data_IF_818014400803
#
_entry.id   IF_818014400803
#
_cell.length_a   1.000
_cell.length_b   1.000
_cell.length_c   1.000
_cell.angle_alpha   90.00
_cell.angle_beta   90.00
_cell.angle_gamma   90.00
#
_symmetry.space_group_name_H-M   'P 1'
#
loop_
_entity.id
_entity.type
_entity.pdbx_description
1 polymer ?
2 non-polymer ?
3 non-polymer ?
4 non-polymer ?
5 non-polymer ?
6 water ?
#
# COMPACT_ATOMS: atom_id res chain seq x y z
N UNK A 3 5.37 0.55 -19.30
CA UNK A 3 5.48 -0.90 -19.42
C UNK A 3 5.37 -1.57 -18.05
N UNK A 4 4.19 -2.13 -17.77
CA UNK A 4 3.97 -2.84 -16.51
C UNK A 4 4.75 -4.15 -16.48
N UNK A 5 5.60 -4.30 -15.47
CA UNK A 5 6.35 -5.54 -15.29
C UNK A 5 5.49 -6.52 -14.50
N UNK A 6 5.22 -7.68 -15.10
CA UNK A 6 4.56 -8.77 -14.40
C UNK A 6 5.64 -9.70 -13.88
N UNK A 7 5.65 -9.93 -12.56
CA UNK A 7 6.69 -10.70 -11.91
C UNK A 7 6.08 -11.89 -11.18
N UNK A 8 6.68 -13.06 -11.36
CA UNK A 8 6.31 -14.23 -10.59
C UNK A 8 7.25 -14.36 -9.40
N UNK A 9 6.70 -14.70 -8.25
CA UNK A 9 7.50 -14.96 -7.06
C UNK A 9 7.06 -16.30 -6.48
N UNK A 10 8.02 -17.19 -6.25
CA UNK A 10 7.71 -18.57 -5.90
C UNK A 10 8.88 -19.18 -5.13
N UNK A 11 8.53 -20.16 -4.28
CA UNK A 11 9.51 -20.94 -3.54
C UNK A 11 9.52 -22.35 -4.12
N UNK A 12 10.68 -22.80 -4.59
CA UNK A 12 10.79 -24.05 -5.32
C UNK A 12 11.69 -25.02 -4.54
N UNK A 13 11.16 -26.19 -4.23
CA UNK A 13 11.95 -27.27 -3.65
C UNK A 13 12.72 -27.96 -4.78
N UNK A 14 13.30 -29.12 -4.48
CA UNK A 14 13.98 -29.90 -5.51
C UNK A 14 12.98 -30.32 -6.59
N UNK A 15 13.50 -30.50 -7.80
CA UNK A 15 12.70 -30.93 -8.95
C UNK A 15 11.54 -29.98 -9.23
N UNK A 16 11.73 -28.69 -8.93
CA UNK A 16 10.79 -27.63 -9.25
C UNK A 16 9.46 -27.75 -8.51
N UNK A 17 9.44 -28.50 -7.41
CA UNK A 17 8.20 -28.70 -6.66
C UNK A 17 7.83 -27.42 -5.92
N UNK A 18 6.57 -27.01 -6.08
CA UNK A 18 6.06 -25.83 -5.38
C UNK A 18 4.92 -26.16 -4.42
N UNK A 19 4.27 -27.31 -4.57
CA UNK A 19 3.13 -27.62 -3.75
C UNK A 19 2.85 -29.10 -3.68
N UNK A 20 2.06 -29.48 -2.69
CA UNK A 20 1.58 -30.83 -2.54
C UNK A 20 0.19 -30.76 -1.93
N UNK A 21 -0.32 -31.87 -1.38
CA UNK A 21 -1.67 -31.86 -0.82
C UNK A 21 -1.78 -30.85 0.31
N UNK A 22 -0.88 -30.93 1.29
CA UNK A 22 -0.87 -30.04 2.44
C UNK A 22 0.30 -29.06 2.32
N UNK A 23 0.47 -28.25 3.37
CA UNK A 23 1.50 -27.22 3.33
C UNK A 23 2.89 -27.84 3.18
N UNK A 24 3.80 -27.07 2.59
CA UNK A 24 5.17 -27.53 2.38
C UNK A 24 5.87 -27.79 3.71
N UNK A 25 6.57 -28.89 3.81
CA UNK A 25 7.20 -29.29 5.08
C UNK A 25 8.55 -28.62 5.31
N UNK A 26 8.53 -27.30 5.43
CA UNK A 26 9.73 -26.56 5.80
C UNK A 26 9.33 -25.36 6.64
N UNK A 27 10.31 -24.79 7.33
CA UNK A 27 10.12 -23.61 8.17
C UNK A 27 11.20 -22.60 7.78
N UNK A 28 10.81 -21.59 7.02
CA UNK A 28 11.75 -20.65 6.40
C UNK A 28 11.29 -19.22 6.61
N UNK A 29 11.44 -18.68 7.82
CA UNK A 29 11.09 -17.27 8.04
C UNK A 29 11.91 -16.32 7.19
N UNK A 30 13.13 -16.69 6.81
CA UNK A 30 13.93 -15.81 5.96
C UNK A 30 13.36 -15.71 4.56
N UNK A 31 12.71 -16.76 4.07
CA UNK A 31 12.04 -16.66 2.77
C UNK A 31 10.79 -15.80 2.88
N UNK A 32 10.06 -15.90 3.98
CA UNK A 32 8.89 -15.05 4.18
C UNK A 32 9.29 -13.58 4.28
N UNK A 33 10.45 -13.30 4.88
CA UNK A 33 10.94 -11.93 4.93
C UNK A 33 11.33 -11.45 3.54
N UNK A 34 11.91 -12.33 2.73
CA UNK A 34 12.23 -11.99 1.35
C UNK A 34 10.97 -11.81 0.51
N UNK A 35 9.96 -12.67 0.74
CA UNK A 35 8.66 -12.47 0.11
C UNK A 35 8.08 -11.12 0.47
N UNK A 36 8.10 -10.77 1.75
CA UNK A 36 7.51 -9.52 2.21
C UNK A 36 8.24 -8.32 1.61
N UNK A 37 9.57 -8.31 1.70
CA UNK A 37 10.35 -7.19 1.16
C UNK A 37 10.03 -6.95 -0.31
N UNK A 38 9.86 -8.02 -1.08
CA UNK A 38 9.72 -7.89 -2.53
C UNK A 38 8.28 -7.71 -2.98
N UNK A 39 7.30 -7.80 -2.08
CA UNK A 39 5.91 -7.57 -2.46
C UNK A 39 5.30 -6.32 -1.84
N UNK A 40 5.93 -5.74 -0.81
CA UNK A 40 5.35 -4.58 -0.14
C UNK A 40 5.14 -3.42 -1.12
N UNK A 41 4.03 -2.72 -0.95
CA UNK A 41 3.68 -1.54 -1.74
C UNK A 41 3.43 -1.87 -3.20
N UNK A 42 3.00 -3.09 -3.50
CA UNK A 42 2.74 -3.54 -4.86
C UNK A 42 1.43 -4.30 -4.88
N UNK A 43 0.77 -4.37 -6.03
CA UNK A 43 -0.36 -5.31 -6.17
C UNK A 43 0.15 -6.74 -6.16
N UNK A 44 -0.61 -7.61 -5.50
CA UNK A 44 -0.25 -9.02 -5.38
C UNK A 44 -1.42 -9.85 -5.86
N UNK A 45 -1.21 -10.63 -6.91
CA UNK A 45 -2.24 -11.49 -7.49
C UNK A 45 -2.03 -12.91 -7.00
N UNK A 46 -3.10 -13.55 -6.57
CA UNK A 46 -3.03 -14.92 -6.06
C UNK A 46 -4.33 -15.68 -6.34
N UNK A 47 -4.23 -17.01 -6.38
CA UNK A 47 -5.41 -17.83 -6.46
C UNK A 47 -6.10 -17.97 -5.11
N UNK A 48 -7.37 -18.40 -5.16
CA UNK A 48 -8.17 -18.46 -3.96
C UNK A 48 -7.59 -19.44 -2.94
N UNK A 49 -7.04 -20.55 -3.43
CA UNK A 49 -6.44 -21.53 -2.51
C UNK A 49 -5.23 -20.94 -1.79
N UNK A 50 -4.43 -20.15 -2.50
CA UNK A 50 -3.28 -19.50 -1.86
C UNK A 50 -3.74 -18.49 -0.81
N UNK A 51 -4.82 -17.75 -1.10
CA UNK A 51 -5.36 -16.82 -0.11
C UNK A 51 -5.82 -17.55 1.14
N UNK A 52 -6.41 -18.73 0.99
CA UNK A 52 -6.77 -19.52 2.16
C UNK A 52 -5.54 -20.03 2.89
N UNK A 53 -4.47 -20.35 2.15
CA UNK A 53 -3.23 -20.79 2.80
C UNK A 53 -2.65 -19.70 3.69
N UNK A 54 -2.79 -18.44 3.28
CA UNK A 54 -2.26 -17.34 4.09
C UNK A 54 -3.12 -17.13 5.33
N UNK A 55 -4.45 -17.22 5.17
CA UNK A 55 -5.37 -17.08 6.28
C UNK A 55 -5.74 -15.67 6.64
N UNK A 56 -5.25 -14.67 5.92
CA UNK A 56 -5.47 -13.27 6.23
C UNK A 56 -5.01 -12.45 5.03
N UNK A 57 -5.43 -11.19 4.94
CA UNK A 57 -4.87 -10.31 3.92
C UNK A 57 -3.42 -9.95 4.22
N UNK A 58 -2.65 -9.75 3.18
CA UNK A 58 -1.27 -9.28 3.34
C UNK A 58 -1.27 -7.77 3.51
N UNK A 59 -0.73 -7.25 4.61
CA UNK A 59 -0.81 -5.80 4.85
C UNK A 59 0.14 -5.04 3.94
N UNK A 60 -0.21 -3.76 3.71
CA UNK A 60 0.64 -2.88 2.95
C UNK A 60 0.74 -3.17 1.47
N UNK A 61 -0.19 -3.94 0.92
CA UNK A 61 -0.16 -4.22 -0.51
C UNK A 61 -1.58 -4.51 -0.97
N UNK A 62 -1.81 -4.36 -2.27
CA UNK A 62 -3.12 -4.58 -2.85
C UNK A 62 -3.32 -6.07 -3.11
N UNK A 63 -4.25 -6.68 -2.38
CA UNK A 63 -4.50 -8.12 -2.46
C UNK A 63 -5.57 -8.39 -3.52
N UNK A 64 -5.19 -9.08 -4.58
CA UNK A 64 -6.10 -9.44 -5.66
C UNK A 64 -6.20 -10.96 -5.70
N UNK A 65 -7.35 -11.50 -5.33
CA UNK A 65 -7.58 -12.93 -5.32
C UNK A 65 -8.44 -13.29 -6.52
N UNK A 66 -7.94 -14.22 -7.34
CA UNK A 66 -8.67 -14.69 -8.52
C UNK A 66 -9.55 -15.87 -8.11
N UNK A 67 -10.85 -15.78 -8.43
CA UNK A 67 -11.79 -16.83 -8.11
C UNK A 67 -12.98 -16.74 -9.05
N UNK A 68 -13.51 -17.89 -9.46
CA UNK A 68 -14.69 -17.90 -10.31
C UNK A 68 -15.97 -17.63 -9.51
N UNK A 69 -15.96 -17.97 -8.23
CA UNK A 69 -17.08 -17.78 -7.32
C UNK A 69 -16.93 -16.46 -6.56
N UNK A 70 -18.03 -15.85 -6.14
CA UNK A 70 -17.93 -14.60 -5.39
C UNK A 70 -17.17 -14.79 -4.08
N UNK A 71 -16.28 -13.85 -3.80
CA UNK A 71 -15.51 -13.93 -2.58
C UNK A 71 -16.34 -13.59 -1.35
N UNK A 72 -15.87 -14.09 -0.20
CA UNK A 72 -16.55 -13.91 1.07
C UNK A 72 -15.67 -13.18 2.07
N UNK A 73 -14.85 -12.26 1.59
CA UNK A 73 -13.96 -11.48 2.46
C UNK A 73 -13.78 -10.11 1.81
N UNK A 74 -14.39 -9.09 2.40
CA UNK A 74 -14.37 -7.75 1.80
C UNK A 74 -13.00 -7.09 1.89
N UNK A 75 -12.06 -7.62 2.69
CA UNK A 75 -10.78 -6.96 2.89
C UNK A 75 -9.83 -7.11 1.71
N UNK A 76 -10.17 -7.93 0.71
CA UNK A 76 -9.33 -8.11 -0.46
C UNK A 76 -10.18 -7.81 -1.70
N UNK A 77 -9.49 -7.66 -2.83
CA UNK A 77 -10.14 -7.46 -4.11
C UNK A 77 -10.32 -8.81 -4.81
N UNK A 78 -11.54 -9.07 -5.27
CA UNK A 78 -11.88 -10.34 -5.90
C UNK A 78 -11.97 -10.15 -7.41
N UNK A 79 -11.29 -11.02 -8.15
CA UNK A 79 -11.26 -10.97 -9.61
C UNK A 79 -11.76 -12.28 -10.17
N UNK A 80 -12.65 -12.19 -11.17
CA UNK A 80 -13.21 -13.39 -11.78
C UNK A 80 -12.29 -14.03 -12.81
N UNK A 81 -11.30 -13.29 -13.31
CA UNK A 81 -10.37 -13.82 -14.30
C UNK A 81 -9.05 -13.08 -14.18
N UNK A 82 -8.05 -13.57 -14.91
CA UNK A 82 -6.75 -12.90 -14.90
C UNK A 82 -6.84 -11.53 -15.57
N UNK A 83 -7.76 -11.38 -16.53
CA UNK A 83 -7.98 -10.07 -17.14
C UNK A 83 -8.46 -9.06 -16.10
N UNK A 84 -9.46 -9.45 -15.30
CA UNK A 84 -9.93 -8.58 -14.23
C UNK A 84 -8.84 -8.34 -13.20
N UNK A 85 -8.03 -9.36 -12.92
CA UNK A 85 -6.97 -9.22 -11.93
C UNK A 85 -5.94 -8.18 -12.37
N UNK A 86 -5.50 -8.25 -13.63
CA UNK A 86 -4.55 -7.27 -14.14
C UNK A 86 -5.14 -5.86 -14.17
N UNK A 87 -6.40 -5.75 -14.59
CA UNK A 87 -7.06 -4.45 -14.60
C UNK A 87 -7.15 -3.85 -13.20
N UNK A 88 -7.34 -4.70 -12.19
CA UNK A 88 -7.39 -4.21 -10.81
C UNK A 88 -6.05 -3.67 -10.35
N UNK A 89 -4.95 -4.20 -10.89
CA UNK A 89 -3.63 -3.70 -10.53
C UNK A 89 -3.41 -2.26 -11.00
N UNK A 90 -4.22 -1.80 -11.95
CA UNK A 90 -4.19 -0.38 -12.31
C UNK A 90 -2.94 -0.01 -13.08
N UNK A 91 -2.32 1.12 -12.70
CA UNK A 91 -1.13 1.63 -13.36
C UNK A 91 0.14 1.37 -12.54
N UNK A 92 0.15 0.29 -11.75
CA UNK A 92 1.34 -0.05 -10.98
C UNK A 92 2.48 -0.44 -11.92
N UNK A 93 3.70 -0.11 -11.49
CA UNK A 93 4.86 -0.39 -12.32
C UNK A 93 5.31 -1.84 -12.22
N UNK A 94 4.89 -2.56 -11.18
CA UNK A 94 5.22 -3.97 -11.05
C UNK A 94 4.10 -4.66 -10.28
N UNK A 95 3.56 -5.74 -10.84
CA UNK A 95 2.55 -6.56 -10.19
C UNK A 95 3.17 -7.91 -9.85
N UNK A 96 2.87 -8.41 -8.66
CA UNK A 96 3.47 -9.64 -8.17
C UNK A 96 2.48 -10.80 -8.21
N UNK A 97 2.86 -11.87 -8.90
CA UNK A 97 2.03 -13.07 -9.01
C UNK A 97 2.65 -14.13 -8.11
N UNK A 98 1.90 -14.55 -7.09
CA UNK A 98 2.46 -15.41 -6.04
C UNK A 98 1.82 -16.80 -5.97
N UNK A 99 1.24 -17.27 -7.07
CA UNK A 99 0.71 -18.62 -7.11
C UNK A 99 -0.79 -18.75 -6.94
N UNK A 100 -1.30 -19.98 -6.92
CA UNK A 100 -0.46 -21.17 -6.97
C UNK A 100 -0.08 -21.66 -8.37
N UNK A 101 0.00 -22.99 -8.51
CA UNK A 101 0.54 -23.57 -9.73
C UNK A 101 -0.22 -23.18 -10.98
N UNK A 102 -1.55 -23.23 -10.92
CA UNK A 102 -2.35 -22.86 -12.09
C UNK A 102 -2.15 -21.41 -12.46
N UNK A 103 -2.05 -20.53 -11.46
CA UNK A 103 -1.90 -19.10 -11.71
C UNK A 103 -0.55 -18.81 -12.36
N UNK A 104 0.50 -19.53 -11.94
CA UNK A 104 1.81 -19.36 -12.57
C UNK A 104 1.76 -19.69 -14.05
N UNK A 105 1.07 -20.77 -14.42
CA UNK A 105 0.99 -21.16 -15.83
C UNK A 105 0.28 -20.08 -16.66
N UNK A 106 -0.74 -19.44 -16.09
CA UNK A 106 -1.52 -18.47 -16.84
C UNK A 106 -0.78 -17.15 -17.05
N UNK A 107 0.14 -16.80 -16.14
CA UNK A 107 0.85 -15.55 -16.21
C UNK A 107 2.26 -15.68 -16.79
N UNK A 108 2.73 -16.90 -17.02
CA UNK A 108 4.13 -17.11 -17.41
C UNK A 108 4.47 -16.37 -18.69
N UNK A 109 3.62 -16.48 -19.72
CA UNK A 109 3.90 -15.81 -20.97
C UNK A 109 3.90 -14.29 -20.83
N UNK A 110 3.07 -13.75 -19.94
CA UNK A 110 3.04 -12.32 -19.70
C UNK A 110 4.16 -11.84 -18.78
N UNK A 111 4.82 -12.74 -18.07
CA UNK A 111 5.80 -12.35 -17.06
C UNK A 111 7.15 -12.05 -17.70
N UNK A 112 7.81 -11.00 -17.21
CA UNK A 112 9.14 -10.63 -17.65
C UNK A 112 10.16 -10.65 -16.51
N UNK A 113 9.78 -11.15 -15.34
CA UNK A 113 10.69 -11.18 -14.21
C UNK A 113 10.23 -12.26 -13.24
N UNK A 114 11.19 -12.93 -12.61
CA UNK A 114 10.86 -13.95 -11.63
C UNK A 114 11.71 -13.83 -10.37
N UNK A 115 11.06 -13.92 -9.21
CA UNK A 115 11.72 -13.95 -7.91
C UNK A 115 11.62 -15.39 -7.40
N UNK A 116 12.69 -16.15 -7.55
CA UNK A 116 12.70 -17.58 -7.23
C UNK A 116 13.52 -17.82 -5.97
N UNK A 117 12.94 -18.57 -5.03
CA UNK A 117 13.66 -19.07 -3.86
C UNK A 117 13.88 -20.56 -4.07
N UNK A 118 15.13 -20.95 -4.25
CA UNK A 118 15.48 -22.36 -4.42
C UNK A 118 15.80 -22.97 -3.06
N UNK A 119 15.03 -23.97 -2.66
CA UNK A 119 15.17 -24.59 -1.35
C UNK A 119 15.76 -25.99 -1.52
N UNK A 120 16.73 -26.32 -0.67
CA UNK A 120 17.40 -27.62 -0.71
C UNK A 120 16.59 -28.64 0.11
N UNK A 121 15.46 -29.04 -0.46
CA UNK A 121 14.57 -30.00 0.17
C UNK A 121 13.95 -30.89 -0.90
N UNK A 122 14.18 -32.20 -0.79
CA UNK A 122 13.52 -33.18 -1.65
C UNK A 122 12.24 -33.60 -0.95
N UNK A 123 11.13 -32.94 -1.29
CA UNK A 123 9.88 -33.09 -0.55
C UNK A 123 8.93 -34.09 -1.18
N UNK A 124 9.15 -34.49 -2.43
CA UNK A 124 8.29 -35.46 -3.08
C UNK A 124 6.90 -34.94 -3.42
N UNK A 125 6.79 -33.67 -3.79
CA UNK A 125 5.51 -33.13 -4.21
C UNK A 125 5.21 -33.41 -5.67
N UNK A 126 3.96 -33.14 -6.06
CA UNK A 126 3.52 -33.40 -7.42
C UNK A 126 2.89 -32.18 -8.08
N UNK A 127 3.14 -30.98 -7.55
CA UNK A 127 2.77 -29.73 -8.20
C UNK A 127 4.05 -28.93 -8.42
N UNK A 128 4.32 -28.57 -9.67
CA UNK A 128 5.60 -28.01 -10.06
C UNK A 128 5.45 -26.61 -10.63
N UNK A 129 6.48 -25.80 -10.44
CA UNK A 129 6.57 -24.53 -11.14
C UNK A 129 6.62 -24.80 -12.64
N UNK A 130 6.02 -23.94 -13.46
CA UNK A 130 6.04 -24.17 -14.91
C UNK A 130 7.45 -24.32 -15.45
N UNK A 131 7.59 -25.15 -16.48
CA UNK A 131 8.89 -25.39 -17.11
C UNK A 131 9.16 -24.28 -18.11
N UNK A 132 10.10 -23.40 -17.79
CA UNK A 132 10.45 -22.28 -18.65
C UNK A 132 11.79 -22.54 -19.32
N UNK A 133 11.98 -21.92 -20.48
CA UNK A 133 13.22 -22.10 -21.23
C UNK A 133 14.34 -21.31 -20.57
N UNK A 134 15.42 -21.96 -20.13
CA UNK A 134 16.51 -21.21 -19.46
C UNK A 134 17.21 -20.22 -20.38
N UNK A 135 17.20 -20.44 -21.70
CA UNK A 135 17.89 -19.52 -22.60
C UNK A 135 17.19 -18.18 -22.68
N UNK A 136 15.86 -18.15 -22.52
CA UNK A 136 15.11 -16.91 -22.61
C UNK A 136 15.31 -16.01 -21.40
N UNK A 137 15.71 -16.57 -20.26
CA UNK A 137 15.84 -15.82 -19.02
C UNK A 137 17.32 -15.66 -18.65
N UNK A 138 17.63 -14.54 -18.01
CA UNK A 138 18.98 -14.27 -17.51
C UNK A 138 18.92 -13.94 -16.03
N UNK A 139 19.93 -14.40 -15.30
CA UNK A 139 19.99 -14.23 -13.86
C UNK A 139 20.68 -12.92 -13.53
N UNK A 140 20.01 -12.05 -12.79
CA UNK A 140 20.56 -10.75 -12.41
C UNK A 140 20.83 -10.62 -10.92
N UNK A 141 20.31 -11.53 -10.10
CA UNK A 141 20.55 -11.49 -8.66
C UNK A 141 20.65 -12.92 -8.15
N UNK A 142 21.56 -13.13 -7.20
CA UNK A 142 21.80 -14.45 -6.63
C UNK A 142 22.37 -14.27 -5.22
N UNK A 143 21.74 -14.93 -4.25
CA UNK A 143 22.18 -14.85 -2.86
C UNK A 143 21.89 -16.18 -2.18
N UNK A 144 22.92 -16.80 -1.62
CA UNK A 144 22.81 -18.09 -0.97
C UNK A 144 22.87 -17.96 0.54
N UNK A 145 22.11 -18.82 1.23
CA UNK A 145 22.11 -18.90 2.68
C UNK A 145 22.03 -20.36 3.09
N UNK A 146 22.75 -20.71 4.15
CA UNK A 146 22.67 -22.04 4.73
C UNK A 146 21.51 -22.11 5.73
N UNK A 147 21.07 -23.33 6.01
CA UNK A 147 20.13 -23.52 7.11
C UNK A 147 20.77 -23.06 8.42
N UNK A 148 19.92 -22.69 9.37
CA UNK A 148 20.40 -22.29 10.68
C UNK A 148 19.34 -22.65 11.71
N UNK A 149 19.44 -22.05 12.91
CA UNK A 149 18.51 -22.39 13.99
C UNK A 149 17.08 -21.98 13.65
N UNK A 150 16.90 -20.98 12.79
CA UNK A 150 15.57 -20.46 12.47
C UNK A 150 15.03 -20.97 11.15
N UNK A 151 15.88 -21.46 10.24
CA UNK A 151 15.45 -21.87 8.90
C UNK A 151 15.83 -23.33 8.67
N UNK A 152 14.84 -24.15 8.35
CA UNK A 152 15.01 -25.60 8.34
C UNK A 152 15.87 -26.10 7.19
N UNK A 153 16.01 -25.33 6.11
CA UNK A 153 16.79 -25.76 4.95
C UNK A 153 17.61 -24.60 4.44
N UNK A 154 18.65 -24.93 3.68
CA UNK A 154 19.39 -23.91 2.95
C UNK A 154 18.56 -23.44 1.75
N UNK A 155 18.79 -22.19 1.34
CA UNK A 155 17.94 -21.56 0.35
C UNK A 155 18.78 -20.56 -0.44
N UNK A 156 18.40 -20.37 -1.70
CA UNK A 156 19.10 -19.46 -2.60
C UNK A 156 18.08 -18.53 -3.25
N UNK A 157 18.18 -17.24 -2.95
CA UNK A 157 17.35 -16.23 -3.60
C UNK A 157 17.89 -15.95 -4.99
N UNK A 158 16.98 -15.82 -5.96
CA UNK A 158 17.38 -15.53 -7.33
C UNK A 158 16.33 -14.66 -8.00
N UNK A 159 16.78 -13.71 -8.82
CA UNK A 159 15.91 -12.89 -9.64
C UNK A 159 16.30 -13.11 -11.09
N UNK A 160 15.34 -13.51 -11.91
CA UNK A 160 15.54 -13.74 -13.33
C UNK A 160 14.75 -12.69 -14.13
N UNK A 161 15.32 -12.27 -15.24
CA UNK A 161 14.66 -11.31 -16.13
C UNK A 161 14.68 -11.84 -17.55
N UNK A 162 13.55 -11.69 -18.24
CA UNK A 162 13.43 -12.21 -19.60
C UNK A 162 14.32 -11.42 -20.55
N UNK A 163 14.95 -12.13 -21.48
CA UNK A 163 15.83 -11.50 -22.46
C UNK A 163 15.01 -10.87 -23.58
N UNK B 2 7.82 29.34 -9.95
CA UNK B 2 7.42 28.34 -8.97
C UNK B 2 6.14 28.77 -8.25
N UNK B 3 5.01 28.20 -8.68
CA UNK B 3 3.73 28.53 -8.06
C UNK B 3 3.61 27.82 -6.70
N UNK B 4 2.59 28.22 -5.95
CA UNK B 4 2.36 27.63 -4.64
C UNK B 4 1.94 26.17 -4.77
N UNK B 5 2.60 25.31 -4.01
CA UNK B 5 2.24 23.90 -3.97
C UNK B 5 1.11 23.73 -2.96
N UNK B 6 -0.01 23.20 -3.41
CA UNK B 6 -1.13 22.84 -2.55
C UNK B 6 -1.10 21.33 -2.35
N UNK B 7 -1.01 20.91 -1.09
CA UNK B 7 -0.81 19.51 -0.75
C UNK B 7 -1.94 19.05 0.16
N UNK B 8 -2.48 17.87 -0.14
CA UNK B 8 -3.41 17.21 0.76
C UNK B 8 -2.64 16.22 1.62
N UNK B 9 -2.94 16.21 2.92
CA UNK B 9 -2.34 15.24 3.83
C UNK B 9 -3.46 14.56 4.61
N UNK B 10 -3.46 13.24 4.62
CA UNK B 10 -4.59 12.49 5.14
C UNK B 10 -4.13 11.11 5.58
N UNK B 11 -4.87 10.56 6.55
CA UNK B 11 -4.70 9.18 7.00
C UNK B 11 -5.91 8.38 6.56
N UNK B 12 -5.68 7.34 5.75
CA UNK B 12 -6.75 6.58 5.11
C UNK B 12 -6.77 5.15 5.65
N UNK B 13 -7.93 4.73 6.15
CA UNK B 13 -8.16 3.32 6.44
C UNK B 13 -8.50 2.63 5.13
N UNK B 14 -8.88 1.35 5.20
CA UNK B 14 -9.30 0.64 4.00
C UNK B 14 -10.53 1.32 3.38
N UNK B 15 -10.63 1.21 2.05
CA UNK B 15 -11.72 1.81 1.28
C UNK B 15 -11.78 3.32 1.44
N UNK B 16 -10.60 3.95 1.58
CA UNK B 16 -10.47 5.41 1.64
C UNK B 16 -11.22 6.04 2.81
N UNK B 17 -11.52 5.28 3.86
CA UNK B 17 -12.22 5.84 5.01
C UNK B 17 -11.28 6.78 5.77
N UNK B 18 -11.74 8.00 6.02
CA UNK B 18 -10.95 8.99 6.72
C UNK B 18 -11.63 9.50 7.99
N UNK B 19 -12.92 9.22 8.19
CA UNK B 19 -13.61 9.72 9.36
C UNK B 19 -14.89 8.97 9.61
N UNK B 20 -15.37 9.11 10.85
CA UNK B 20 -16.66 8.58 11.23
C UNK B 20 -17.30 9.51 12.25
N UNK B 21 -18.29 9.03 13.00
CA UNK B 21 -18.95 9.89 13.99
C UNK B 21 -17.95 10.47 14.97
N UNK B 22 -17.13 9.62 15.58
CA UNK B 22 -16.16 10.01 16.58
C UNK B 22 -14.75 9.81 16.03
N UNK B 23 -13.75 10.11 16.86
CA UNK B 23 -12.36 9.98 16.44
C UNK B 23 -12.08 8.56 15.96
N UNK B 24 -11.14 8.44 15.03
CA UNK B 24 -10.77 7.15 14.46
C UNK B 24 -10.23 6.22 15.54
N UNK B 25 -10.66 4.89 15.47
CA UNK B 25 -10.27 3.89 16.49
C UNK B 25 -8.88 3.30 16.24
N UNK B 26 -7.86 4.14 16.35
CA UNK B 26 -6.49 3.65 16.24
C UNK B 26 -5.57 4.60 17.02
N UNK B 27 -4.35 4.12 17.26
CA UNK B 27 -3.34 4.84 18.04
C UNK B 27 -2.05 4.81 17.24
N UNK B 28 -1.75 5.89 16.53
CA UNK B 28 -0.60 5.94 15.61
C UNK B 28 0.24 7.19 15.85
N UNK B 29 1.00 7.23 16.95
CA UNK B 29 1.93 8.36 17.15
C UNK B 29 2.95 8.51 16.02
N UNK B 30 3.31 7.42 15.34
CA UNK B 30 4.24 7.55 14.22
C UNK B 30 3.62 8.32 13.06
N UNK B 31 2.34 8.09 12.79
CA UNK B 31 1.66 8.90 11.77
C UNK B 31 1.54 10.36 12.19
N UNK B 32 1.29 10.59 13.49
CA UNK B 32 1.22 11.97 13.98
C UNK B 32 2.58 12.66 13.86
N UNK B 33 3.66 11.94 14.16
CA UNK B 33 5.00 12.51 13.98
C UNK B 33 5.27 12.78 12.51
N UNK B 34 4.87 11.86 11.62
CA UNK B 34 4.98 12.10 10.19
C UNK B 34 4.14 13.30 9.77
N UNK B 35 2.94 13.44 10.35
CA UNK B 35 2.13 14.62 10.08
C UNK B 35 2.84 15.90 10.54
N UNK B 36 3.43 15.86 11.73
CA UNK B 36 4.10 17.04 12.27
C UNK B 36 5.29 17.44 11.41
N UNK B 37 6.13 16.47 11.03
CA UNK B 37 7.31 16.78 10.23
C UNK B 37 6.94 17.41 8.90
N UNK B 38 5.81 17.01 8.31
CA UNK B 38 5.44 17.47 6.99
C UNK B 38 4.59 18.74 6.99
N UNK B 39 4.10 19.19 8.15
CA UNK B 39 3.29 20.39 8.22
C UNK B 39 3.90 21.52 9.03
N UNK B 40 4.96 21.26 9.78
CA UNK B 40 5.60 22.30 10.57
C UNK B 40 6.07 23.44 9.67
N UNK B 41 5.89 24.68 10.16
CA UNK B 41 6.36 25.89 9.48
C UNK B 41 5.65 26.08 8.13
N UNK B 42 4.40 25.66 8.04
CA UNK B 42 3.59 25.82 6.84
C UNK B 42 2.18 26.22 7.26
N UNK B 43 1.45 26.92 6.39
CA UNK B 43 0.02 27.11 6.64
C UNK B 43 -0.72 25.79 6.49
N UNK B 44 -1.67 25.55 7.39
CA UNK B 44 -2.43 24.30 7.42
C UNK B 44 -3.91 24.66 7.43
N UNK B 45 -4.63 24.19 6.41
CA UNK B 45 -6.05 24.49 6.24
C UNK B 45 -6.86 23.27 6.68
N UNK B 46 -7.88 23.51 7.48
CA UNK B 46 -8.72 22.43 7.98
C UNK B 46 -10.16 22.90 8.18
N UNK B 47 -11.11 21.96 8.19
CA UNK B 47 -12.49 22.27 8.49
C UNK B 47 -12.74 22.33 9.99
N UNK B 48 -13.99 22.68 10.32
CA UNK B 48 -14.36 22.91 11.72
C UNK B 48 -14.24 21.62 12.54
N UNK B 49 -14.79 20.51 12.04
CA UNK B 49 -14.79 19.27 12.80
C UNK B 49 -13.37 18.74 12.98
N UNK B 50 -12.52 18.92 11.97
CA UNK B 50 -11.13 18.49 12.10
C UNK B 50 -10.43 19.22 13.23
N UNK B 51 -10.60 20.55 13.29
CA UNK B 51 -10.00 21.31 14.39
C UNK B 51 -10.50 20.82 15.74
N UNK B 52 -11.80 20.53 15.85
CA UNK B 52 -12.33 19.99 17.09
C UNK B 52 -11.67 18.66 17.43
N UNK B 53 -11.41 17.83 16.42
CA UNK B 53 -10.78 16.54 16.66
C UNK B 53 -9.33 16.67 17.12
N UNK B 54 -8.68 17.78 16.81
CA UNK B 54 -7.32 18.01 17.29
C UNK B 54 -7.32 18.39 18.76
N UNK B 55 -8.28 19.21 19.17
CA UNK B 55 -8.39 19.64 20.55
C UNK B 55 -7.55 20.84 20.93
N UNK B 56 -6.77 21.38 20.00
CA UNK B 56 -5.89 22.50 20.28
C UNK B 56 -5.31 22.99 18.95
N UNK B 57 -4.76 24.21 18.93
CA UNK B 57 -4.02 24.63 17.73
C UNK B 57 -2.71 23.85 17.60
N UNK B 58 -2.31 23.62 16.36
CA UNK B 58 -1.07 22.92 16.10
C UNK B 58 0.11 23.87 16.28
N UNK B 59 1.04 23.59 17.18
CA UNK B 59 2.14 24.52 17.41
C UNK B 59 3.09 24.60 16.24
N UNK B 60 3.71 25.76 16.08
CA UNK B 60 4.73 25.95 15.07
C UNK B 60 4.22 25.99 13.65
N UNK B 61 2.94 26.26 13.43
CA UNK B 61 2.44 26.41 12.07
C UNK B 61 1.18 27.26 12.10
N UNK B 62 0.81 27.77 10.93
CA UNK B 62 -0.36 28.65 10.81
C UNK B 62 -1.62 27.79 10.69
N UNK B 63 -2.47 27.83 11.71
CA UNK B 63 -3.73 27.09 11.74
C UNK B 63 -4.81 27.95 11.09
N UNK B 64 -5.32 27.49 9.95
CA UNK B 64 -6.40 28.18 9.25
C UNK B 64 -7.63 27.29 9.32
N UNK B 65 -8.63 27.70 10.10
CA UNK B 65 -9.80 26.89 10.37
C UNK B 65 -11.01 27.50 9.67
N UNK B 66 -11.66 26.72 8.82
CA UNK B 66 -12.89 27.13 8.16
C UNK B 66 -14.05 26.73 9.07
N UNK B 67 -14.88 27.71 9.43
CA UNK B 67 -15.97 27.46 10.37
C UNK B 67 -17.05 28.51 10.20
N UNK B 68 -18.30 28.08 10.30
CA UNK B 68 -19.44 28.99 10.26
C UNK B 68 -19.75 29.60 11.61
N UNK B 69 -19.10 29.15 12.68
CA UNK B 69 -19.27 29.68 14.02
C UNK B 69 -17.90 29.76 14.70
N UNK B 70 -17.07 30.70 14.30
CA UNK B 70 -15.69 30.72 14.79
C UNK B 70 -15.62 31.04 16.27
N UNK B 71 -14.62 30.43 16.93
CA UNK B 71 -14.38 30.67 18.33
C UNK B 71 -13.49 31.89 18.56
N UNK B 72 -13.26 32.18 19.84
CA UNK B 72 -12.41 33.30 20.23
C UNK B 72 -10.94 32.96 20.26
N UNK B 73 -10.57 31.73 19.91
CA UNK B 73 -9.17 31.31 19.99
C UNK B 73 -8.31 32.15 19.06
N UNK B 74 -7.46 32.99 19.63
CA UNK B 74 -6.63 33.90 18.85
C UNK B 74 -5.43 33.21 18.22
N UNK B 75 -5.03 32.05 18.73
CA UNK B 75 -3.93 31.28 18.15
C UNK B 75 -4.32 30.58 16.84
N UNK B 76 -5.53 30.86 16.36
CA UNK B 76 -6.08 30.25 15.14
C UNK B 76 -6.59 31.35 14.24
N UNK B 77 -6.32 31.22 12.94
CA UNK B 77 -6.84 32.16 11.95
C UNK B 77 -8.14 31.62 11.40
N UNK B 78 -9.26 32.24 11.79
CA UNK B 78 -10.58 31.77 11.38
C UNK B 78 -10.92 32.27 9.99
N UNK B 79 -11.36 31.36 9.13
CA UNK B 79 -11.78 31.68 7.77
C UNK B 79 -13.23 31.29 7.58
N UNK B 80 -13.94 32.06 6.76
CA UNK B 80 -15.34 31.82 6.48
C UNK B 80 -15.55 30.91 5.27
N UNK B 81 -14.53 30.70 4.45
CA UNK B 81 -14.68 29.93 3.23
C UNK B 81 -13.31 29.42 2.80
N UNK B 82 -13.32 28.49 1.85
CA UNK B 82 -12.06 27.96 1.33
C UNK B 82 -11.30 29.04 0.57
N UNK B 83 -12.01 29.98 -0.05
CA UNK B 83 -11.36 31.09 -0.74
C UNK B 83 -10.62 31.98 0.25
N UNK B 84 -11.26 32.35 1.34
CA UNK B 84 -10.59 33.17 2.36
C UNK B 84 -9.45 32.40 3.01
N UNK B 85 -9.64 31.08 3.20
CA UNK B 85 -8.58 30.27 3.79
C UNK B 85 -7.33 30.26 2.91
N UNK B 86 -7.52 30.11 1.60
CA UNK B 86 -6.36 30.06 0.70
C UNK B 86 -5.63 31.40 0.67
N UNK B 87 -6.38 32.51 0.76
CA UNK B 87 -5.73 33.82 0.83
C UNK B 87 -4.95 33.97 2.13
N UNK B 88 -5.43 33.37 3.23
CA UNK B 88 -4.69 33.42 4.48
C UNK B 88 -3.38 32.67 4.41
N UNK B 89 -3.25 31.72 3.48
CA UNK B 89 -1.98 31.03 3.29
C UNK B 89 -0.92 31.94 2.68
N UNK B 90 -1.32 33.06 2.09
CA UNK B 90 -0.35 34.06 1.66
C UNK B 90 0.48 33.60 0.48
N UNK B 91 1.79 33.86 0.55
CA UNK B 91 2.74 33.49 -0.49
C UNK B 91 3.64 32.35 -0.05
N UNK B 92 3.12 31.45 0.80
CA UNK B 92 3.91 30.31 1.24
C UNK B 92 4.28 29.43 0.06
N UNK B 93 5.40 28.72 0.19
CA UNK B 93 5.82 27.81 -0.87
C UNK B 93 4.92 26.59 -0.94
N UNK B 94 4.34 26.18 0.19
CA UNK B 94 3.51 24.99 0.25
C UNK B 94 2.46 25.18 1.33
N UNK B 95 1.20 24.92 0.99
CA UNK B 95 0.09 24.98 1.94
C UNK B 95 -0.44 23.56 2.13
N UNK B 96 -0.65 23.18 3.39
CA UNK B 96 -1.13 21.84 3.72
C UNK B 96 -2.63 21.85 3.96
N UNK B 97 -3.34 20.93 3.31
CA UNK B 97 -4.78 20.76 3.49
C UNK B 97 -4.99 19.44 4.21
N UNK B 98 -5.54 19.49 5.40
CA UNK B 98 -5.56 18.32 6.28
C UNK B 98 -6.95 17.78 6.63
N UNK B 99 -7.96 18.11 5.84
CA UNK B 99 -9.28 17.56 6.03
C UNK B 99 -10.31 18.53 6.59
N UNK B 100 -11.58 18.09 6.69
CA UNK B 100 -11.95 16.72 6.41
C UNK B 100 -12.40 16.42 5.00
N UNK B 101 -13.36 15.49 4.89
CA UNK B 101 -13.73 14.95 3.58
C UNK B 101 -14.17 16.02 2.60
N UNK B 102 -15.04 16.93 3.03
CA UNK B 102 -15.48 17.99 2.13
C UNK B 102 -14.33 18.91 1.74
N UNK B 103 -13.45 19.23 2.69
CA UNK B 103 -12.34 20.14 2.40
C UNK B 103 -11.40 19.53 1.37
N UNK B 104 -11.13 18.23 1.47
CA UNK B 104 -10.28 17.56 0.49
C UNK B 104 -10.83 17.71 -0.92
N UNK B 105 -12.15 17.51 -1.08
CA UNK B 105 -12.75 17.56 -2.42
C UNK B 105 -12.67 18.96 -3.00
N UNK B 106 -12.89 19.99 -2.17
CA UNK B 106 -12.86 21.36 -2.67
C UNK B 106 -11.47 21.78 -3.13
N UNK B 107 -10.42 21.15 -2.59
CA UNK B 107 -9.05 21.49 -2.93
C UNK B 107 -8.39 20.49 -3.87
N UNK B 108 -9.11 19.42 -4.26
CA UNK B 108 -8.48 18.35 -5.03
C UNK B 108 -7.94 18.87 -6.36
N UNK B 109 -8.75 19.60 -7.13
CA UNK B 109 -8.34 20.01 -8.46
C UNK B 109 -7.14 20.96 -8.42
N UNK B 110 -7.06 21.82 -7.41
CA UNK B 110 -5.90 22.70 -7.28
C UNK B 110 -4.69 22.00 -6.69
N UNK B 111 -4.88 20.83 -6.08
CA UNK B 111 -3.79 20.15 -5.40
C UNK B 111 -2.81 19.55 -6.40
N UNK B 112 -1.52 19.66 -6.11
CA UNK B 112 -0.48 19.07 -6.93
C UNK B 112 0.34 18.02 -6.18
N UNK B 113 0.03 17.77 -4.92
CA UNK B 113 0.80 16.84 -4.10
C UNK B 113 -0.11 16.23 -3.06
N UNK B 114 0.19 14.99 -2.68
CA UNK B 114 -0.58 14.30 -1.65
C UNK B 114 0.32 13.53 -0.69
N UNK B 115 0.09 13.72 0.61
CA UNK B 115 0.77 12.97 1.66
C UNK B 115 -0.28 12.03 2.26
N UNK B 116 -0.18 10.75 1.92
CA UNK B 116 -1.16 9.76 2.35
C UNK B 116 -0.52 8.75 3.30
N UNK B 117 -1.22 8.44 4.37
CA UNK B 117 -0.85 7.36 5.27
C UNK B 117 -1.93 6.29 5.17
N UNK B 118 -1.59 5.16 4.55
CA UNK B 118 -2.53 4.06 4.35
C UNK B 118 -2.46 3.12 5.55
N UNK B 119 -3.57 3.00 6.27
CA UNK B 119 -3.63 2.22 7.51
C UNK B 119 -4.27 0.87 7.20
N UNK B 120 -3.62 -0.21 7.64
CA UNK B 120 -4.19 -1.56 7.51
C UNK B 120 -5.22 -1.77 8.62
N UNK B 121 -6.36 -1.12 8.44
CA UNK B 121 -7.46 -1.18 9.40
C UNK B 121 -8.77 -1.22 8.63
N UNK B 122 -9.66 -2.12 9.03
CA UNK B 122 -10.98 -2.27 8.42
C UNK B 122 -12.00 -1.68 9.39
N UNK B 123 -12.32 -0.40 9.20
CA UNK B 123 -13.31 0.28 10.01
C UNK B 123 -14.33 0.92 9.08
N UNK B 124 -15.61 0.79 9.44
CA UNK B 124 -16.67 1.39 8.65
C UNK B 124 -16.93 2.82 9.05
N UNK B 125 -16.60 3.76 8.16
CA UNK B 125 -16.76 5.17 8.42
C UNK B 125 -17.79 5.81 7.50
N UNK B 126 -18.05 7.09 7.76
CA UNK B 126 -19.05 7.85 7.03
C UNK B 126 -18.47 8.82 6.02
N UNK B 127 -17.20 9.20 6.16
CA UNK B 127 -16.57 10.14 5.24
C UNK B 127 -15.31 9.51 4.66
N UNK B 128 -15.03 9.83 3.39
CA UNK B 128 -13.97 9.17 2.64
C UNK B 128 -13.11 10.19 1.93
N UNK B 129 -11.84 9.82 1.75
CA UNK B 129 -10.95 10.60 0.92
C UNK B 129 -11.45 10.59 -0.53
N UNK B 130 -11.29 11.70 -1.26
CA UNK B 130 -11.81 11.75 -2.64
C UNK B 130 -11.25 10.62 -3.49
N UNK B 131 -12.09 10.11 -4.39
CA UNK B 131 -11.68 9.07 -5.33
C UNK B 131 -10.96 9.75 -6.50
N UNK B 132 -9.66 9.94 -6.34
CA UNK B 132 -8.88 10.67 -7.33
C UNK B 132 -8.51 9.78 -8.51
N UNK B 133 -8.21 10.41 -9.64
CA UNK B 133 -7.85 9.72 -10.87
C UNK B 133 -6.42 9.22 -10.79
N UNK B 134 -6.20 7.90 -10.76
CA UNK B 134 -4.83 7.39 -10.55
C UNK B 134 -3.86 7.76 -11.67
N UNK B 135 -4.34 7.82 -12.91
CA UNK B 135 -3.43 8.13 -14.02
C UNK B 135 -2.92 9.57 -13.94
N UNK B 136 -3.68 10.46 -13.30
CA UNK B 136 -3.26 11.85 -13.14
C UNK B 136 -2.25 12.05 -12.01
N UNK B 137 -1.93 11.00 -11.26
CA UNK B 137 -1.03 11.11 -10.11
C UNK B 137 0.04 10.03 -10.21
N UNK B 138 1.21 10.32 -9.61
CA UNK B 138 2.36 9.43 -9.65
C UNK B 138 2.91 9.23 -8.25
N UNK B 139 3.05 7.97 -7.84
CA UNK B 139 3.62 7.64 -6.53
C UNK B 139 5.13 7.79 -6.60
N UNK B 140 5.66 8.75 -5.86
CA UNK B 140 7.11 9.03 -5.86
C UNK B 140 7.79 8.60 -4.58
N UNK B 141 7.06 8.15 -3.57
CA UNK B 141 7.65 7.75 -2.30
C UNK B 141 6.68 6.82 -1.59
N UNK B 142 7.22 5.75 -1.00
CA UNK B 142 6.40 4.74 -0.34
C UNK B 142 7.23 4.06 0.73
N UNK B 143 6.73 4.04 1.97
CA UNK B 143 7.44 3.40 3.07
C UNK B 143 6.44 2.74 4.00
N UNK B 144 6.56 1.41 4.14
CA UNK B 144 5.68 0.62 4.99
C UNK B 144 6.33 0.41 6.36
N UNK B 145 5.51 0.44 7.40
CA UNK B 145 5.95 0.16 8.76
C UNK B 145 4.98 -0.80 9.43
N UNK B 146 5.52 -1.79 10.14
CA UNK B 146 4.70 -2.70 10.91
C UNK B 146 4.15 -2.01 12.17
N UNK B 147 3.05 -2.54 12.68
CA UNK B 147 2.58 -2.15 14.00
C UNK B 147 3.63 -2.54 15.05
N UNK B 148 3.62 -1.83 16.17
CA UNK B 148 4.58 -2.10 17.24
C UNK B 148 3.94 -1.75 18.57
N UNK B 149 4.76 -1.70 19.62
CA UNK B 149 4.24 -1.45 20.97
C UNK B 149 3.57 -0.09 21.07
N UNK B 150 3.96 0.87 20.23
CA UNK B 150 3.43 2.22 20.28
C UNK B 150 2.36 2.50 19.24
N UNK B 151 2.28 1.72 18.17
CA UNK B 151 1.35 1.97 17.08
C UNK B 151 0.42 0.77 16.90
N UNK B 152 -0.89 1.04 16.87
CA UNK B 152 -1.87 -0.03 16.92
C UNK B 152 -1.98 -0.81 15.61
N UNK B 153 -1.62 -0.19 14.49
CA UNK B 153 -1.77 -0.83 13.19
C UNK B 153 -0.54 -0.54 12.33
N UNK B 154 -0.31 -1.40 11.35
CA UNK B 154 0.70 -1.11 10.36
C UNK B 154 0.19 -0.03 9.40
N UNK B 155 1.13 0.65 8.74
CA UNK B 155 0.82 1.84 7.98
C UNK B 155 1.88 2.03 6.90
N UNK B 156 1.48 2.69 5.82
CA UNK B 156 2.40 3.04 4.75
C UNK B 156 2.29 4.53 4.44
N UNK B 157 3.42 5.23 4.51
CA UNK B 157 3.48 6.62 4.08
C UNK B 157 3.70 6.67 2.57
N UNK B 158 2.90 7.46 1.88
CA UNK B 158 3.03 7.61 0.44
C UNK B 158 2.91 9.08 0.05
N UNK B 159 3.74 9.50 -0.89
CA UNK B 159 3.69 10.86 -1.43
C UNK B 159 3.39 10.77 -2.92
N UNK B 160 2.36 11.47 -3.36
CA UNK B 160 1.95 11.47 -4.76
C UNK B 160 2.10 12.87 -5.33
N UNK B 161 2.52 12.93 -6.59
CA UNK B 161 2.70 14.18 -7.31
C UNK B 161 1.82 14.17 -8.55
N UNK B 162 1.11 15.27 -8.79
CA UNK B 162 0.23 15.33 -9.95
C UNK B 162 1.05 15.28 -11.24
N UNK B 163 0.72 14.33 -12.10
CA UNK B 163 1.45 14.12 -13.34
C UNK B 163 1.20 15.24 -14.35
X LIG C 1 7.64 -17.73 -0.73
X LIG C 1 7.97 -17.20 -1.95
X LIG C 1 9.27 -16.96 -2.21
X LIG C 1 7.04 -16.90 -2.88
X LIG C 1 5.72 -17.11 -2.67
X LIG C 1 4.80 -16.82 -3.61
X LIG C 1 5.31 -17.69 -1.37
X LIG C 1 4.03 -17.95 -1.05
X LIG C 1 3.73 -18.48 0.17
X LIG C 1 4.75 -18.76 1.08
X LIG C 1 6.03 -18.52 0.80
X LIG C 1 6.37 -17.99 -0.39
X LIG C 1 2.28 -18.75 0.49
X LIG C 1 1.99 -18.68 1.92
X LIG C 1 1.43 -19.87 2.55
X LIG C 1 2.64 -15.31 4.34
X LIG C 1 2.81 -15.21 2.97
X LIG C 1 2.58 -16.31 2.16
X LIG C 1 2.21 -17.54 2.70
X LIG C 1 2.05 -17.64 4.09
X LIG C 1 2.27 -16.52 4.91
X LIG C 1 2.87 -14.12 5.23
X LIG C 1 2.11 -13.93 6.18
X LIG C 1 3.90 -13.31 4.99
X LIG C 1 4.08 -12.07 5.71
X LIG C 1 3.96 -10.88 4.80
X LIG C 1 4.10 -11.04 3.57
X LIG C 1 3.73 -9.75 5.30
X LIG C 1 5.46 -12.04 6.37
X LIG C 1 5.67 -13.23 7.30
X LIG C 1 5.12 -12.94 8.67
X LIG C 1 4.57 -11.82 8.88
X LIG C 1 5.22 -13.82 9.56
X LIG D 1 -1.23 -27.55 -2.05
X LIG E 1 -13.04 -3.44 1.26
X LIG F 1 -2.65 11.96 9.89
X LIG F 1 -2.38 12.35 8.62
X LIG F 1 -1.45 11.65 7.93
X LIG F 1 -3.01 13.40 8.02
X LIG F 1 -3.93 14.13 8.67
X LIG F 1 -4.55 15.18 8.07
X LIG F 1 -4.28 13.76 10.06
X LIG F 1 -5.20 14.42 10.80
X LIG F 1 -5.44 14.01 12.07
X LIG F 1 -4.77 12.91 12.61
X LIG F 1 -3.85 12.23 11.91
X LIG F 1 -3.57 12.61 10.64
X LIG F 1 -6.48 14.76 12.89
X LIG F 1 -6.26 14.59 14.32
X LIG F 1 -7.29 13.93 15.11
X LIG F 1 -2.78 15.85 16.29
X LIG F 1 -3.02 16.27 14.99
X LIG F 1 -4.17 15.85 14.33
X LIG F 1 -5.09 15.03 14.98
X LIG F 1 -4.84 14.61 16.27
X LIG F 1 -3.68 15.02 16.93
X LIG F 1 -1.53 16.28 17.00
X LIG F 1 -1.57 16.49 18.20
X LIG F 1 -0.41 16.43 16.30
X LIG F 1 0.74 17.09 16.88
X LIG F 1 1.47 17.96 15.88
X LIG F 1 1.15 17.89 14.68
X LIG F 1 2.37 18.71 16.31
X LIG F 1 1.69 16.06 17.47
X LIG F 1 1.87 16.30 18.97
X LIG F 1 2.42 15.06 19.62
X LIG F 1 3.59 15.11 20.08
X LIG F 1 1.70 14.04 19.69
X LIG G 1 -8.19 9.80 9.18
X LIG H 1 -7.58 13.88 -9.48
X LIG I 1 -13.61 19.07 8.77
#
# INVERSE_FOLDING_TARGET
>A
SNAMIISLIAALAADRVIGMENAMPWHLPADLAWFKRNTLNKPVIMGRKTFESIGRPLPGRLNIVISSQPGTDERVTWAASIEEALAFAGNAEEVMVMGGGRVYKQFLDRANRMYLTHIDAEVGGDTHFPDYEPDEWESVFSEFHDADEANSHSYCFEILERR
>B
SNAMIISLIAALAADRVIGMENAMPWHLPADLAWFKRNTLNKPVIMGRKTFESIGRPLPGRLNIVISSQPGTDERVTWAASIEEALAFAGNAEEVMVMGGGRVYKQFLDRANRMYLTHIDAEVGGDTHFPDYEPDEWESVFSEFHDADEANSHSYCFEILERR
>C hetero
1 MTX N1 C2 NA2 N3 C4 NA4 C4A N5 C6 C7 N8 C8A C9 N10 CM C11 C12 C13 C14 C15 C16 C O N CA CT O1 O2 CB CG CD OE1 OE2
>D hetero
1 CA CA
>E hetero
1 K K
>F hetero
1 MTX N1 C2 NA2 N3 C4 NA4 C4A N5 C6 C7 N8 C8A C9 N10 CM C11 C12 C13 C14 C15 C16 C O N CA CT O1 O2 CB CG CD OE1 OE2
>G hetero
1 K K
>H hetero
1 CL CL
>I hetero
1 CL CL
#
